data_IF_592277583549
#
_entry.id   IF_592277583549
#
_cell.length_a   1.000
_cell.length_b   1.000
_cell.length_c   1.000
_cell.angle_alpha   90.00
_cell.angle_beta   90.00
_cell.angle_gamma   90.00
#
_symmetry.space_group_name_H-M   'P 1'
#
loop_
_entity.id
_entity.type
_entity.pdbx_description
1 polymer ?
#
# COMPACT_ATOMS: atom_id res chain seq x y z
N UNK A 1 -73.80 42.58 4.14
CA UNK A 1 -72.88 41.68 5.21
C UNK A 1 -71.63 40.95 3.91
N UNK A 2 -70.40 41.61 4.59
CA UNK A 2 -68.99 42.05 3.94
C UNK A 2 -68.53 41.09 4.54
N UNK A 3 -67.72 40.35 4.48
CA UNK A 3 -66.70 39.28 5.24
C UNK A 3 -65.43 39.48 4.87
N UNK A 4 -64.41 40.33 5.59
CA UNK A 4 -62.90 40.47 5.40
C UNK A 4 -62.56 39.07 5.51
N UNK A 5 -61.92 38.98 4.56
CA UNK A 5 -61.15 37.76 4.33
C UNK A 5 -59.30 38.14 4.89
N UNK A 6 -58.84 37.80 5.98
CA UNK A 6 -57.26 38.56 6.75
C UNK A 6 -56.50 37.34 5.83
N UNK A 7 -55.70 37.32 4.98
CA UNK A 7 -54.51 36.75 4.14
C UNK A 7 -53.35 36.96 5.43
N UNK A 8 -53.27 35.74 5.74
CA UNK A 8 -51.69 35.29 6.61
C UNK A 8 -50.82 35.60 5.71
N UNK A 9 -49.43 36.31 5.98
CA UNK A 9 -48.31 36.16 4.88
C UNK A 9 -47.11 35.15 5.73
N UNK A 10 -47.12 33.90 5.09
CA UNK A 10 -46.14 33.20 5.92
C UNK A 10 -44.96 33.29 5.06
N UNK A 11 -44.16 34.08 5.67
CA UNK A 11 -42.60 34.22 5.10
C UNK A 11 -41.32 32.90 5.56
N UNK A 12 -41.54 32.50 4.57
CA UNK A 12 -40.32 31.43 4.32
C UNK A 12 -39.18 31.37 4.26
N UNK A 13 -38.38 31.76 5.33
CA UNK A 13 -37.59 31.85 5.56
C UNK A 13 -36.28 30.83 5.24
N UNK A 14 -35.13 30.99 3.93
CA UNK A 14 -34.44 30.23 3.86
C UNK A 14 -32.88 30.26 4.36
N UNK A 15 -33.19 29.19 5.09
CA UNK A 15 -31.64 28.86 5.91
C UNK A 15 -30.52 28.19 5.03
N UNK A 16 -29.57 28.95 4.95
CA UNK A 16 -28.76 28.77 3.88
C UNK A 16 -27.72 28.00 4.96
N UNK A 17 -27.51 26.60 5.25
CA UNK A 17 -26.40 25.77 5.66
C UNK A 17 -25.14 25.69 5.11
N UNK A 18 -24.46 26.51 5.13
CA UNK A 18 -22.72 26.15 4.73
C UNK A 18 -22.16 24.91 5.40
N UNK A 19 -22.49 23.94 5.00
CA UNK A 19 -21.80 22.92 6.17
C UNK A 19 -20.39 22.79 5.19
N UNK A 20 -19.45 23.04 6.71
CA UNK A 20 -17.91 23.14 6.24
C UNK A 20 -17.76 21.30 6.21
N UNK A 21 -17.79 20.66 5.43
CA UNK A 21 -17.68 19.68 5.38
C UNK A 21 -16.20 19.29 5.87
N UNK A 22 -15.85 18.98 7.01
CA UNK A 22 -14.56 18.61 7.17
C UNK A 22 -14.86 17.06 6.79
N UNK A 23 -13.76 17.31 5.69
CA UNK A 23 -13.66 15.63 5.22
C UNK A 23 -12.55 15.15 6.19
N UNK A 24 -13.07 14.35 6.98
CA UNK A 24 -12.24 13.40 8.13
C UNK A 24 -11.35 12.42 6.62
N UNK A 25 -10.20 12.56 6.02
CA UNK A 25 -9.36 11.91 5.61
C UNK A 25 -9.72 10.61 6.72
N UNK A 26 -10.48 9.75 5.78
CA UNK A 26 -10.50 8.23 6.92
C UNK A 26 -9.28 7.19 6.77
N UNK A 27 -8.37 7.13 7.54
CA UNK A 27 -7.54 6.34 7.66
C UNK A 27 -7.84 5.15 6.77
N UNK A 28 -7.32 4.31 6.16
CA UNK A 28 -6.90 2.56 5.96
C UNK A 28 -7.08 1.88 7.03
N UNK A 29 -8.10 0.92 7.55
CA UNK A 29 -8.22 0.18 8.25
C UNK A 29 -7.13 -0.96 7.48
N UNK A 30 -6.61 -1.34 8.87
CA UNK A 30 -5.54 -2.46 8.87
C UNK A 30 -6.85 -3.88 8.46
N UNK A 31 -6.22 -4.56 7.03
CA UNK A 31 -6.44 -5.45 6.28
C UNK A 31 -6.72 -6.41 7.65
N UNK A 32 -7.63 -7.22 7.72
CA UNK A 32 -7.75 -8.51 9.00
C UNK A 32 -7.34 -9.82 8.02
N UNK A 33 -6.24 -10.37 8.58
CA UNK A 33 -6.11 -11.62 8.25
C UNK A 33 -7.28 -12.89 8.34
N UNK A 34 -7.57 -13.69 7.43
CA UNK A 34 -8.49 -14.59 6.78
C UNK A 34 -7.35 -16.14 6.84
N UNK A 35 -7.85 -16.44 7.72
CA UNK A 35 -7.65 -18.19 7.50
C UNK A 35 -8.57 -19.09 6.19
N UNK A 36 -7.73 -19.88 5.69
CA UNK A 36 -6.17 -20.39 5.46
C UNK A 36 -5.68 -19.60 4.58
N UNK A 37 -4.70 -19.40 4.97
CA UNK A 37 -3.63 -18.46 4.32
C UNK A 37 -2.22 -19.25 4.16
N UNK A 38 -2.01 -20.54 4.69
CA UNK A 38 -0.85 -21.23 5.29
C UNK A 38 0.19 -22.06 3.95
N UNK A 39 -0.23 -21.35 2.73
CA UNK A 39 0.60 -21.71 1.85
C UNK A 39 0.95 -20.34 0.71
N UNK A 40 1.93 -21.24 -0.42
CA UNK A 40 1.50 -19.91 -1.13
C UNK A 40 0.37 -19.94 -1.99
N UNK A 41 -0.34 -21.33 -2.11
CA UNK A 41 -1.28 -21.45 -3.37
C UNK A 41 -2.18 -20.94 -2.19
N UNK A 42 -2.84 -21.01 -1.19
CA UNK A 42 -3.95 -20.38 -0.34
C UNK A 42 -3.57 -19.12 0.26
N UNK A 43 -2.08 -18.27 -0.08
CA UNK A 43 -1.93 -16.69 -0.03
C UNK A 43 -2.94 -15.51 -0.44
N UNK A 44 -3.46 -14.94 0.60
CA UNK A 44 -4.17 -13.87 1.16
C UNK A 44 -3.85 -12.76 -0.15
N UNK A 45 -5.12 -12.37 -0.59
CA UNK A 45 -4.96 -10.98 -1.15
C UNK A 45 -4.95 -9.77 -0.49
N UNK A 46 -4.06 -8.96 -0.53
CA UNK A 46 -4.02 -7.80 0.18
C UNK A 46 -4.08 -7.06 -0.91
N UNK A 47 -4.36 -6.50 -2.80
CA UNK A 47 -3.76 -5.61 -3.40
C UNK A 47 -5.10 -4.38 -3.56
N UNK A 48 -6.46 -4.91 -3.20
CA UNK A 48 -7.00 -4.22 -3.04
C UNK A 48 -7.55 -3.02 -1.72
N UNK A 49 -6.56 -3.39 -0.69
CA UNK A 49 -6.52 -2.46 0.49
C UNK A 49 -5.23 -1.25 0.35
N UNK A 50 -4.53 -1.24 -0.89
CA UNK A 50 -3.28 -0.31 -0.99
C UNK A 50 -3.76 1.27 -0.75
N UNK A 51 -3.36 2.27 -0.31
CA UNK A 51 -3.84 3.46 0.09
C UNK A 51 -2.63 4.53 0.11
N UNK A 52 -2.68 5.70 0.06
CA UNK A 52 -1.46 6.61 0.52
C UNK A 52 -2.18 7.47 1.61
N UNK A 53 -2.79 6.69 2.56
CA UNK A 53 -2.96 7.30 3.98
C UNK A 53 -1.51 7.75 4.93
N UNK A 54 -1.04 8.62 5.59
CA UNK A 54 -0.20 9.14 6.07
C UNK A 54 0.11 7.88 7.22
N UNK A 55 0.64 7.38 7.28
CA UNK A 55 1.21 6.13 8.35
C UNK A 55 2.93 6.74 9.42
N UNK A 56 3.10 6.68 9.98
CA UNK A 56 4.29 7.27 10.49
C UNK A 56 5.00 5.62 10.88
N UNK A 57 4.16 4.80 11.04
CA UNK A 57 5.11 3.69 10.86
C UNK A 57 5.91 3.18 9.71
N UNK A 58 5.38 3.36 8.41
CA UNK A 58 5.43 3.06 7.00
C UNK A 58 6.23 4.08 6.39
N UNK A 59 7.50 3.68 6.03
CA UNK A 59 8.48 4.26 5.13
C UNK A 59 7.32 5.28 3.61
N UNK A 60 7.84 6.44 3.61
CA UNK A 60 7.28 7.08 2.50
C UNK A 60 5.92 7.03 2.14
N UNK A 61 4.94 6.77 3.45
CA UNK A 61 3.13 6.05 3.57
C UNK A 61 2.75 7.17 2.32
N UNK A 62 2.84 8.26 1.96
CA UNK A 62 2.07 9.39 1.44
C UNK A 62 2.37 9.33 0.04
N UNK A 63 3.47 8.17 -0.36
CA UNK A 63 4.12 8.54 -1.71
C UNK A 63 4.10 7.53 -2.28
N UNK A 64 4.35 5.96 -1.57
CA UNK A 64 4.26 4.61 -1.54
C UNK A 64 2.72 4.41 -1.26
N UNK A 65 1.77 3.77 -2.42
CA UNK A 65 0.70 2.62 -1.64
C UNK A 65 1.45 1.74 -1.11
N UNK A 66 0.14 1.53 -0.36
CA UNK A 66 0.66 0.58 1.25
C UNK A 66 -0.47 0.07 1.79
N UNK A 67 -0.26 -1.19 2.37
CA UNK A 67 -1.33 -1.93 3.07
C UNK A 67 -0.83 -2.49 4.06
N UNK A 68 -1.40 -2.06 5.25
CA UNK A 68 -1.11 -2.75 6.68
C UNK A 68 -1.85 -3.91 7.17
N UNK A 69 -1.32 -5.29 7.31
CA UNK A 69 -2.01 -6.65 7.72
C UNK A 69 -1.96 -6.49 9.41
N UNK A 70 -2.90 -6.74 9.73
CA UNK A 70 -2.95 -7.44 11.37
C UNK A 70 -2.91 -8.82 11.09
N UNK A 71 -1.92 -9.60 11.09
CA UNK A 71 -1.92 -10.93 11.51
C UNK A 71 -1.78 -11.56 13.00
N UNK A 72 -1.89 -13.07 13.49
CA UNK A 72 -1.73 -14.12 14.18
C UNK A 72 -1.28 -15.27 14.07
N UNK A 73 -0.36 -15.68 14.61
CA UNK A 73 0.21 -16.80 14.60
C UNK A 73 -0.97 -18.10 15.04
N UNK A 74 -0.92 -18.89 14.45
CA UNK A 74 -1.78 -19.91 14.88
C UNK A 74 -1.17 -21.50 14.56
N UNK A 75 0.08 -21.42 14.29
CA UNK A 75 1.36 -22.54 14.31
C UNK A 75 1.28 -23.16 12.74
N UNK A 76 0.62 -22.52 11.74
CA UNK A 76 1.08 -22.23 10.22
C UNK A 76 1.70 -20.88 9.79
N UNK A 77 2.51 -21.38 8.63
CA UNK A 77 2.60 -20.13 7.83
C UNK A 77 1.92 -19.32 7.55
N UNK A 78 1.89 -17.88 7.73
CA UNK A 78 1.39 -16.90 6.87
C UNK A 78 1.67 -16.85 5.81
N UNK A 79 1.01 -16.51 4.54
CA UNK A 79 1.40 -15.86 3.21
C UNK A 79 0.09 -15.08 2.60
N UNK A 80 0.75 -13.80 2.16
CA UNK A 80 -0.24 -12.70 1.40
C UNK A 80 0.51 -12.39 0.10
N UNK A 81 -0.70 -12.13 -0.91
CA UNK A 81 -0.53 -11.93 -2.25
C UNK A 81 -0.38 -10.37 -2.42
N UNK A 82 0.06 -9.89 -3.51
CA UNK A 82 -0.17 -8.64 -4.02
C UNK A 82 0.18 -8.08 -5.26
N UNK A 83 0.08 -7.40 -6.43
CA UNK A 83 -0.01 -7.21 -7.28
C UNK A 83 1.53 -5.64 -7.67
N UNK A 84 2.38 -6.14 -8.71
CA UNK A 84 3.25 -5.20 -8.91
C UNK A 84 2.67 -5.05 -10.27
N UNK A 85 2.59 -3.65 -10.78
CA UNK A 85 1.72 -3.51 -12.36
C UNK A 85 2.96 -3.23 -13.52
N UNK A 86 3.97 -2.88 -12.76
CA UNK A 86 5.32 -2.67 -13.69
C UNK A 86 6.53 -2.86 -13.56
N UNK A 87 7.35 -3.65 -14.37
CA UNK A 87 8.59 -3.80 -14.35
C UNK A 87 9.33 -2.44 -13.48
N UNK A 88 10.29 -2.41 -12.92
CA UNK A 88 10.87 -1.36 -12.03
C UNK A 88 10.11 -0.68 -10.85
N UNK A 89 9.47 -1.34 -10.35
CA UNK A 89 8.69 -1.13 -9.08
C UNK A 89 9.53 -1.74 -7.68
N UNK A 90 9.59 -0.65 -7.04
CA UNK A 90 10.16 -0.77 -5.99
C UNK A 90 8.91 -1.46 -4.96
N UNK A 91 9.42 -2.22 -3.88
CA UNK A 91 8.63 -3.00 -2.41
C UNK A 91 9.43 -3.19 -1.73
N UNK A 92 8.66 -1.77 -0.53
CA UNK A 92 8.82 -2.47 1.08
C UNK A 92 8.15 -3.13 1.77
N UNK A 93 8.82 -3.88 2.66
CA UNK A 93 8.28 -5.11 3.32
C UNK A 93 8.48 -5.39 4.80
N UNK A 94 7.91 -4.81 5.66
CA UNK A 94 8.51 -4.77 7.14
C UNK A 94 7.48 -5.34 8.03
N UNK A 95 8.06 -5.72 9.45
CA UNK A 95 7.24 -5.84 10.31
C UNK A 95 7.17 -5.13 11.39
N UNK A 96 6.54 -4.57 11.95
CA UNK A 96 6.77 -3.47 13.39
C UNK A 96 6.15 -3.99 14.76
N UNK A 97 6.52 -3.33 15.44
CA UNK A 97 6.15 -3.92 17.09
C UNK A 97 6.71 -5.57 17.46
N UNK A 98 7.80 -5.59 16.66
CA UNK A 98 8.36 -7.14 17.38
C UNK A 98 9.38 -7.29 18.45
N UNK A 99 9.43 -7.67 19.48
CA UNK A 99 10.29 -7.89 20.91
C UNK A 99 11.11 -6.38 21.34
N UNK A 100 11.08 -6.17 22.67
CA UNK A 100 10.33 -6.89 23.70
C UNK A 100 8.74 -5.65 24.05
N UNK A 101 8.59 -4.89 23.11
CA UNK A 101 7.44 -4.01 23.92
C UNK A 101 6.02 -5.05 23.54
N UNK A 102 5.79 -6.55 23.25
CA UNK A 102 4.80 -6.71 23.12
C UNK A 102 4.14 -7.99 24.47
N UNK A 103 3.02 -7.94 25.55
CA UNK A 103 2.61 -8.07 26.51
C UNK A 103 2.66 -9.84 26.46
N UNK A 104 3.02 -10.16 25.48
CA UNK A 104 2.84 -11.77 24.99
C UNK A 104 3.58 -12.86 24.06
N UNK A 105 4.97 -12.74 24.34
CA UNK A 105 6.09 -13.29 23.72
C UNK A 105 7.22 -12.97 22.96
N UNK A 106 8.01 -13.90 23.09
CA UNK A 106 9.52 -14.20 21.97
C UNK A 106 9.15 -14.04 20.44
N UNK A 107 8.13 -13.58 19.58
CA UNK A 107 8.22 -13.40 18.72
C UNK A 107 9.39 -12.89 17.85
N UNK A 108 10.07 -13.36 16.74
CA UNK A 108 10.86 -12.76 16.23
C UNK A 108 10.98 -13.01 14.73
N UNK A 109 10.71 -12.17 13.85
CA UNK A 109 9.67 -12.60 12.42
C UNK A 109 10.84 -12.55 11.68
N UNK A 110 10.43 -13.03 10.36
CA UNK A 110 11.21 -13.71 9.21
C UNK A 110 10.27 -13.60 8.19
N UNK A 111 10.50 -12.15 6.90
CA UNK A 111 9.97 -12.06 5.98
C UNK A 111 10.72 -13.29 4.89
N UNK A 112 9.17 -13.39 3.39
CA UNK A 112 9.62 -14.54 2.39
C UNK A 112 9.30 -13.60 1.38
N UNK A 113 10.04 -13.12 0.61
CA UNK A 113 9.37 -13.00 -0.60
C UNK A 113 9.31 -13.71 -1.89
N UNK A 114 8.46 -14.00 -2.05
CA UNK A 114 8.28 -15.14 -3.21
C UNK A 114 7.33 -14.39 -4.79
N UNK A 115 8.42 -15.23 -5.74
CA UNK A 115 6.89 -15.19 -6.99
C UNK A 115 6.50 -16.44 -7.50
N UNK A 116 5.51 -15.90 -7.79
CA UNK A 116 4.10 -17.19 -7.72
C UNK A 116 4.59 -18.37 -8.15
N UNK A 117 5.90 -18.92 -9.05
CA UNK A 117 6.49 -19.89 -9.73
C UNK A 117 7.13 -20.80 -8.16
N UNK A 118 7.09 -20.15 -7.23
CA UNK A 118 7.73 -20.25 -5.87
C UNK A 118 9.44 -20.24 -5.73
N UNK A 119 9.56 -19.37 -6.71
CA UNK A 119 11.07 -18.46 -6.53
C UNK A 119 11.20 -17.79 -5.56
N UNK A 120 11.98 -17.84 -4.42
CA UNK A 120 12.37 -17.10 -3.53
C UNK A 120 13.29 -16.01 -3.93
N UNK A 121 12.53 -14.42 -3.25
CA UNK A 121 13.94 -13.35 -3.96
C UNK A 121 14.21 -12.70 -3.12
N UNK A 122 14.02 -12.18 -2.03
CA UNK A 122 14.57 -12.09 -0.86
C UNK A 122 14.20 -12.38 0.51
N UNK A 123 14.70 -12.64 1.50
CA UNK A 123 14.27 -12.90 2.96
C UNK A 123 15.22 -12.23 3.82
N UNK A 124 14.12 -11.96 5.00
CA UNK A 124 15.41 -11.06 5.76
C UNK A 124 14.27 -11.08 7.37
N UNK A 125 15.45 -11.63 8.32
CA UNK A 125 14.77 -11.57 9.63
C UNK A 125 15.44 -10.26 10.74
N UNK A 126 16.11 -9.49 10.24
CA UNK A 126 16.89 -8.34 10.93
C UNK A 126 17.44 -7.10 9.97
N UNK A 127 16.63 -6.08 10.71
CA UNK A 127 17.62 -4.88 9.98
C UNK A 127 19.26 -4.93 10.16
N UNK A 128 19.81 -4.99 8.83
CA UNK A 128 21.47 -4.92 9.01
C UNK A 128 22.04 -4.37 9.75
N UNK A 129 23.11 -3.79 10.58
CA UNK A 129 23.82 -3.12 11.37
C UNK A 129 24.28 -1.87 10.76
N UNK A 130 24.39 -1.91 9.79
CA UNK A 130 25.08 -0.75 8.87
C UNK A 130 23.79 0.41 8.39
N UNK A 131 22.91 0.06 8.07
CA UNK A 131 21.29 0.73 7.75
C UNK A 131 20.58 1.42 8.94
N UNK A 132 19.81 2.43 8.89
CA UNK A 132 18.90 3.19 9.22
C UNK A 132 18.33 2.64 10.02
N UNK A 133 17.48 2.88 11.10
CA UNK A 133 16.42 1.83 11.88
C UNK A 133 14.68 2.49 10.53
N UNK A 134 14.25 1.12 10.12
CA UNK A 134 12.64 1.27 9.94
C UNK A 134 11.76 2.19 10.52
N UNK A 135 11.36 2.90 9.51
CA UNK A 135 9.64 3.63 10.39
C UNK A 135 9.91 2.91 11.24
N UNK A 136 8.79 3.10 12.19
CA UNK A 136 7.94 1.96 13.41
C UNK A 136 8.67 1.34 13.97
N UNK A 137 9.87 0.76 13.42
CA UNK A 137 10.29 0.09 14.39
C UNK A 137 11.55 0.54 15.57
N UNK A 138 11.93 0.12 16.84
CA UNK A 138 12.21 0.50 17.78
C UNK A 138 13.62 0.06 17.90
N UNK A 139 14.36 -1.26 17.36
CA UNK A 139 15.24 -1.71 17.61
C UNK A 139 15.66 -2.53 15.99
N UNK A 140 16.24 -2.96 15.73
CA UNK A 140 16.61 -3.44 14.43
C UNK A 140 16.66 -4.98 13.86
N UNK A 141 15.61 -5.37 15.26
CA UNK A 141 15.18 -6.85 14.99
C UNK A 141 13.61 -7.21 14.42
N UNK A 142 13.10 -5.93 13.78
CA UNK A 142 12.20 -5.94 13.12
C UNK A 142 13.08 -6.32 11.87
N UNK A 143 11.89 -7.06 10.81
CA UNK A 143 12.64 -7.52 9.42
C UNK A 143 12.21 -6.56 8.43
N UNK A 144 12.90 -5.97 7.97
CA UNK A 144 12.73 -5.30 6.38
C UNK A 144 13.36 -5.88 4.99
N UNK A 145 12.64 -5.33 3.91
CA UNK A 145 13.07 -5.95 2.80
C UNK A 145 12.66 -5.23 1.55
N UNK A 146 13.74 -3.95 1.37
CA UNK A 146 13.64 -3.49 0.08
C UNK A 146 14.03 -3.70 -1.63
N UNK A 147 12.80 -3.85 -2.39
CA UNK A 147 13.14 -5.25 -3.29
C UNK A 147 12.87 -4.31 -4.64
N UNK A 148 13.60 -4.61 -5.97
CA UNK A 148 13.02 -3.94 -6.96
C UNK A 148 12.50 -5.21 -8.18
N UNK A 149 11.35 -4.94 -8.48
CA UNK A 149 10.81 -5.76 -9.28
C UNK A 149 11.07 -6.05 -10.29
N UNK A 150 11.54 -7.19 -11.26
CA UNK A 150 11.86 -7.07 -12.80
C UNK A 150 11.18 -7.06 -13.46
N UNK A 151 9.52 -7.63 -12.88
CA UNK A 151 8.35 -7.92 -13.44
C UNK A 151 7.61 -7.13 -12.90
N UNK A 152 6.14 -6.96 -13.99
CA UNK A 152 4.73 -6.88 -13.26
C UNK A 152 4.53 -8.47 -13.47
N UNK A 153 3.41 -8.53 -12.38
CA UNK A 153 2.91 -10.21 -11.95
C UNK A 153 2.47 -9.54 -10.64
N UNK A 154 1.98 -11.09 -10.08
CA UNK A 154 1.38 -11.05 -8.79
C UNK A 154 2.88 -12.16 -8.42
N UNK A 155 2.83 -11.81 -6.51
CA UNK A 155 4.07 -12.02 -5.65
C UNK A 155 3.59 -11.58 -4.40
N UNK A 156 4.19 -12.90 -3.54
CA UNK A 156 3.81 -13.39 -2.42
C UNK A 156 4.25 -12.65 -1.29
N UNK A 157 4.12 -12.71 0.00
CA UNK A 157 4.87 -12.22 0.84
C UNK A 157 4.07 -13.41 2.02
N UNK A 158 5.82 -13.82 2.79
CA UNK A 158 5.44 -15.37 3.37
C UNK A 158 5.99 -14.49 4.86
N UNK A 159 5.48 -14.90 6.25
CA UNK A 159 5.84 -14.90 7.30
C UNK A 159 5.95 -15.43 8.24
N UNK A 160 6.95 -15.59 8.98
CA UNK A 160 7.56 -16.98 9.60
C UNK A 160 8.07 -16.56 11.19
N UNK A 161 8.83 -17.33 11.52
CA UNK A 161 9.45 -17.01 12.49
C UNK A 161 11.24 -17.12 11.99
N UNK A 162 12.18 -16.61 13.11
CA UNK A 162 13.64 -16.55 12.68
C UNK A 162 13.84 -18.30 12.81
N UNK A 163 14.97 -18.22 12.09
CA UNK A 163 15.37 -19.42 11.95
C UNK A 163 14.70 -20.28 11.21
N UNK A 164 13.78 -20.08 10.44
CA UNK A 164 12.80 -20.24 9.23
C UNK A 164 13.50 -20.26 7.91
N UNK A 165 13.26 -20.82 6.71
CA UNK A 165 14.11 -21.09 5.44
C UNK A 165 13.04 -20.76 4.24
N UNK A 166 13.63 -20.42 3.32
CA UNK A 166 12.57 -20.59 2.32
C UNK A 166 12.79 -21.65 1.22
N UNK A 167 11.96 -22.23 0.60
CA UNK A 167 12.00 -23.19 -0.62
C UNK A 167 11.07 -22.93 -1.55
N UNK A 168 11.53 -23.80 -2.79
CA UNK A 168 10.56 -23.51 -3.83
C UNK A 168 8.95 -23.97 -3.88
N UNK A 169 8.89 -24.44 -2.17
CA UNK A 169 7.32 -25.37 -2.23
C UNK A 169 6.97 -24.70 -1.13
N UNK A 170 7.94 -23.18 -0.55
CA UNK A 170 7.46 -22.40 0.46
C UNK A 170 8.01 -22.24 1.69
N UNK A 171 7.94 -21.67 2.60
CA UNK A 171 8.45 -21.91 4.06
C UNK A 171 8.78 -23.54 4.52
N UNK A 172 9.48 -23.57 5.14
CA UNK A 172 10.16 -24.59 5.88
C UNK A 172 10.59 -23.89 7.28
N UNK A 173 10.52 -24.50 8.80
CA UNK A 173 11.07 -24.15 9.56
C UNK A 173 10.12 -23.84 10.62
N UNK A 174 10.23 -22.85 11.59
CA UNK A 174 9.16 -22.36 12.52
C UNK A 174 7.98 -21.11 12.04
N UNK A 175 6.63 -21.77 12.32
CA UNK A 175 6.02 -20.86 12.39
C UNK A 175 5.52 -20.20 13.12
N UNK A 176 4.73 -18.93 12.95
CA UNK A 176 4.16 -17.91 14.02
C UNK A 176 3.60 -18.94 15.46
N UNK A 177 3.64 -19.28 16.55
CA UNK A 177 3.03 -19.58 16.94
C UNK A 177 1.52 -19.34 17.87
N UNK A 178 0.87 -20.19 18.29
CA UNK A 178 -0.65 -19.88 18.55
C UNK A 178 -0.60 -18.32 19.63
N UNK A 179 -0.97 -17.29 19.71
CA UNK A 179 -1.10 -16.21 19.89
C UNK A 179 -0.02 -15.36 20.14
N UNK A 180 0.52 -15.51 18.48
CA UNK A 180 1.44 -14.30 18.78
C UNK A 180 0.65 -13.22 17.71
N UNK A 181 1.01 -12.36 17.71
CA UNK A 181 0.06 -10.86 16.66
C UNK A 181 1.82 -10.20 16.08
N UNK A 182 1.05 -9.78 14.98
CA UNK A 182 2.22 -9.00 14.06
C UNK A 182 1.68 -8.13 13.08
N UNK A 183 2.15 -7.10 12.96
CA UNK A 183 1.87 -5.74 11.79
C UNK A 183 3.05 -5.62 10.75
N UNK A 184 2.31 -6.48 9.88
CA UNK A 184 2.91 -6.35 8.50
C UNK A 184 2.35 -5.21 7.43
N UNK A 185 3.77 -4.75 6.74
CA UNK A 185 3.62 -3.53 5.83
C UNK A 185 3.76 -4.12 4.58
N UNK A 186 2.87 -3.56 3.70
CA UNK A 186 3.40 -3.99 2.24
C UNK A 186 2.97 -2.59 1.50
N UNK A 187 4.10 -1.96 1.08
CA UNK A 187 4.40 -0.92 -0.20
C UNK A 187 5.10 -1.23 -1.53
N UNK A 188 4.42 -0.58 -2.19
CA UNK A 188 4.67 -1.18 -3.62
C UNK A 188 4.71 0.18 -4.18
N UNK A 189 5.54 0.60 -5.30
CA UNK A 189 5.19 1.94 -6.17
C UNK A 189 4.43 1.75 -6.97
N UNK A 190 3.79 2.44 -7.55
CA UNK A 190 2.99 2.58 -8.97
C UNK A 190 4.03 3.38 -9.70
N UNK A 191 4.57 2.46 -10.86
CA UNK A 191 5.71 3.23 -11.49
C UNK A 191 4.99 4.81 -12.68
N UNK A 192 5.57 5.22 -12.06
CA UNK A 192 4.76 6.50 -13.31
C UNK A 192 5.00 6.49 -14.69
N UNK A 193 3.89 6.18 -14.98
CA UNK A 193 4.13 5.87 -16.36
C UNK A 193 4.80 6.71 -17.55
N UNK A 194 5.89 5.72 -17.91
CA UNK A 194 7.08 6.43 -18.66
C UNK A 194 6.69 7.02 -19.97
N UNK A 195 5.82 6.59 -21.05
CA UNK A 195 5.11 7.27 -21.67
C UNK A 195 3.79 8.35 -21.59
N UNK A 196 3.23 8.31 -20.19
CA UNK A 196 2.38 9.14 -19.98
C UNK A 196 2.31 10.57 -19.84
N UNK A 197 3.52 11.08 -19.27
CA UNK A 197 4.22 12.14 -19.14
C UNK A 197 4.65 12.50 -20.75
N UNK A 198 5.50 11.97 -21.36
CA UNK A 198 6.37 12.10 -22.54
C UNK A 198 5.36 12.14 -23.75
N UNK A 199 4.03 11.36 -23.78
CA UNK A 199 3.27 11.77 -24.91
C UNK A 199 2.05 12.74 -24.20
N UNK A 200 1.98 13.02 -23.39
CA UNK A 200 1.54 14.43 -23.20
C UNK A 200 1.81 15.97 -23.21
N UNK A 201 3.42 15.87 -23.20
CA UNK A 201 4.47 16.87 -23.44
C UNK A 201 4.17 16.81 -24.75
N UNK A 202 4.33 15.41 -25.93
CA UNK A 202 4.66 15.57 -27.10
C UNK A 202 2.81 16.38 -27.64
N UNK A 203 1.79 16.12 -27.03
CA UNK A 203 1.14 16.34 -27.83
C UNK A 203 0.71 18.05 -27.43
N UNK A 204 1.00 18.54 -26.28
CA UNK A 204 0.39 19.86 -26.41
C UNK A 204 1.44 20.46 -27.07
N UNK A 205 3.14 20.08 -27.26
CA UNK A 205 4.48 20.62 -28.23
C UNK A 205 3.78 20.95 -29.65
N UNK A 206 3.12 19.56 -29.90
CA UNK A 206 2.62 19.54 -31.66
C UNK A 206 1.45 20.44 -32.09
N UNK A 207 0.61 20.90 -30.85
CA UNK A 207 -0.75 21.47 -30.98
C UNK A 207 0.00 23.16 -30.82
N UNK A 208 0.84 23.39 -30.13
CA UNK A 208 1.56 24.83 -30.04
C UNK A 208 2.49 25.17 -31.53
N UNK A 209 3.24 24.08 -32.17
CA UNK A 209 4.01 24.38 -33.49
C UNK A 209 2.51 24.25 -34.47
N UNK A 210 1.29 23.65 -34.27
CA UNK A 210 0.81 23.50 -34.98
C UNK A 210 -0.19 24.92 -35.81
N UNK A 211 -0.96 25.70 -34.45
CA UNK A 211 -1.17 26.75 -33.84
C UNK A 211 -0.12 27.77 -34.67
N UNK A 212 1.19 27.84 -34.29
CA UNK A 212 1.96 28.73 -34.65
C UNK A 212 2.53 29.16 -36.45
N UNK A 213 1.97 27.36 -37.15
CA UNK A 213 2.20 27.36 -38.01
C UNK A 213 1.20 28.57 -38.93
N UNK A 214 -0.32 28.00 -38.51
CA UNK A 214 -1.06 28.48 -38.95
C UNK A 214 -0.97 30.10 -38.92
N UNK A 215 -1.04 30.23 -37.84
CA UNK A 215 -0.98 31.69 -37.86
C UNK A 215 0.04 32.58 -38.84
N UNK A 216 1.60 31.98 -38.68
CA UNK A 216 2.11 32.73 -40.13
C UNK A 216 1.66 32.52 -41.27
N UNK A 217 0.60 31.27 -41.65
CA UNK A 217 0.47 31.25 -43.25
C UNK A 217 -0.67 32.33 -43.71
N UNK A 218 -1.68 32.61 -42.48
CA UNK A 218 -2.44 33.85 -42.59
C UNK A 218 -1.90 35.08 -42.98
N UNK A 219 -0.39 35.18 -42.25
CA UNK A 219 0.40 36.76 -42.12
C UNK A 219 1.15 37.14 -43.87
N UNK A 220 1.38 35.76 -44.08
CA UNK A 220 1.87 35.81 -45.74
C UNK A 220 1.20 35.71 -46.96
N UNK A 221 -0.38 35.64 -46.71
CA UNK A 221 -1.53 35.89 -47.77
C UNK A 221 -2.42 37.16 -47.48
N UNK A 222 -1.89 37.79 -46.91
CA UNK A 222 -2.57 39.32 -46.82
C UNK A 222 -1.59 40.47 -47.24
#
# INVERSE_FOLDING_TARGET
>A
MLRRSTRCLLILGVVVATGVGVSRDAKALPVPEVEPNDTLATAQNVSGNFSLDADANITDSTLIPHATVFGSGDGTFDYYTFSVKDAGSRGIFDIDFTFPFGMFGTFDPMLFLYATDGTLLAQNDNIPPADPLDAGSVTKTDPYIDYTFASAGTYIIGVAETGSIGTPTGIVGDAPDVGDFYTLNISVTPVPEPASIALFGAGVATLIGYRRRKRRQNTLAA
#
